data_IF_890905410468
#
_entry.id   IF_890905410468
#
_cell.length_a   1.000
_cell.length_b   1.000
_cell.length_c   1.000
_cell.angle_alpha   90.00
_cell.angle_beta   90.00
_cell.angle_gamma   90.00
#
_symmetry.space_group_name_H-M   'P 1'
#
loop_
_entity.id
_entity.type
_entity.pdbx_description
1 polymer ?
#
# COMPACT_ATOMS: atom_id res chain seq x y z
N UNK A 1 16.58 3.35 17.42
CA UNK A 1 16.06 4.54 16.27
C UNK A 1 15.18 5.19 16.57
N UNK A 2 15.61 6.67 16.81
CA UNK A 2 14.74 7.44 17.06
C UNK A 2 14.85 8.59 16.00
N UNK A 3 13.37 9.36 15.43
CA UNK A 3 13.46 10.42 14.65
C UNK A 3 12.99 11.46 15.55
N UNK A 4 13.64 12.74 15.83
CA UNK A 4 13.19 13.84 16.35
C UNK A 4 12.84 14.95 15.55
N UNK A 5 11.58 15.16 15.44
CA UNK A 5 11.03 16.51 14.32
C UNK A 5 10.88 18.00 14.97
N UNK A 6 12.06 18.45 14.63
CA UNK A 6 11.64 19.86 15.82
C UNK A 6 10.88 20.78 14.80
N UNK A 7 9.20 20.73 15.08
CA UNK A 7 8.71 21.16 14.64
C UNK A 7 8.34 22.87 14.72
N UNK A 8 9.15 23.51 15.74
CA UNK A 8 9.35 24.84 15.84
C UNK A 8 8.05 25.63 16.65
N UNK A 9 8.30 26.69 17.12
CA UNK A 9 7.11 27.58 17.64
C UNK A 9 5.71 27.63 16.55
N UNK A 10 4.75 27.50 17.17
CA UNK A 10 3.28 27.94 16.13
C UNK A 10 3.55 29.68 15.75
N UNK A 11 3.02 29.85 15.01
CA UNK A 11 2.51 30.88 14.25
C UNK A 11 1.52 31.03 13.14
N UNK A 12 1.44 32.41 12.74
CA UNK A 12 -0.36 33.08 11.89
C UNK A 12 -0.17 31.88 10.51
N UNK A 13 1.07 31.45 10.48
CA UNK A 13 0.61 30.57 8.75
C UNK A 13 1.35 29.26 9.17
N UNK A 14 -0.30 28.34 8.41
CA UNK A 14 -0.28 27.04 8.46
C UNK A 14 0.75 26.24 8.16
N UNK A 15 1.09 25.30 8.99
CA UNK A 15 2.40 24.37 7.84
C UNK A 15 2.09 22.86 8.21
N UNK A 16 2.07 22.09 7.02
CA UNK A 16 2.03 20.86 6.96
C UNK A 16 3.77 20.28 6.73
N UNK A 17 3.94 19.17 7.81
CA UNK A 17 4.58 18.37 7.69
C UNK A 17 4.23 17.19 7.52
N UNK A 18 5.09 15.96 6.97
CA UNK A 18 4.58 14.24 7.13
C UNK A 18 6.11 13.68 7.08
N UNK A 19 5.77 12.36 8.01
CA UNK A 19 6.63 11.78 7.85
C UNK A 19 6.47 10.33 7.13
N UNK A 20 7.82 9.77 6.46
CA UNK A 20 7.78 8.80 5.63
C UNK A 20 7.98 7.44 6.37
N UNK A 21 7.60 6.43 6.15
CA UNK A 21 7.42 4.90 6.51
C UNK A 21 7.71 4.10 5.40
N UNK A 22 8.88 3.64 5.31
CA UNK A 22 9.12 2.81 4.14
C UNK A 22 9.76 1.06 4.24
N UNK A 23 9.06 0.02 3.96
CA UNK A 23 9.89 -1.23 4.22
C UNK A 23 10.42 -1.82 2.65
N UNK A 24 11.69 -2.07 2.87
CA UNK A 24 12.36 -2.35 1.53
C UNK A 24 12.25 -3.65 0.50
N UNK A 25 11.46 -4.37 1.18
CA UNK A 25 10.47 -5.41 0.86
C UNK A 25 11.89 -6.63 0.14
N UNK A 26 12.76 -6.45 0.25
CA UNK A 26 14.06 -7.24 -0.52
C UNK A 26 13.53 -8.59 -1.49
N UNK A 27 12.74 -9.31 -1.28
CA UNK A 27 12.05 -10.43 -1.53
C UNK A 27 10.77 -9.85 -1.12
N UNK A 28 9.64 -10.36 -1.83
CA UNK A 28 7.97 -10.00 -1.41
C UNK A 28 7.45 -11.46 -1.33
N UNK A 29 8.05 -12.12 -1.82
CA UNK A 29 7.29 -13.85 -1.58
C UNK A 29 8.19 -14.78 -2.29
N UNK A 30 8.38 -16.22 -2.18
CA UNK A 30 8.48 -17.47 -2.97
C UNK A 30 7.38 -18.07 -3.54
N UNK A 31 7.98 -18.10 -4.48
CA UNK A 31 6.76 -18.56 -5.86
C UNK A 31 7.54 -20.07 -6.12
N UNK A 32 7.13 -21.40 -6.30
CA UNK A 32 7.58 -22.37 -6.26
C UNK A 32 9.51 -22.48 -6.84
N UNK A 33 9.66 -22.47 -4.77
CA UNK A 33 11.32 -21.98 -4.85
C UNK A 33 11.76 -20.85 -5.54
N UNK A 34 10.98 -20.15 -6.23
CA UNK A 34 11.98 -18.95 -6.77
C UNK A 34 11.40 -17.51 -5.47
N UNK A 35 12.45 -16.89 -5.38
CA UNK A 35 12.48 -16.05 -4.59
C UNK A 35 12.24 -14.96 -5.40
N UNK A 36 10.72 -14.43 -5.46
CA UNK A 36 10.39 -13.18 -6.24
C UNK A 36 10.44 -11.93 -5.63
N UNK A 37 10.98 -10.74 -6.68
CA UNK A 37 11.21 -9.44 -6.09
C UNK A 37 9.85 -8.66 -6.25
N UNK A 38 9.61 -7.55 -5.03
CA UNK A 38 8.20 -6.58 -5.70
C UNK A 38 8.56 -5.96 -7.15
N UNK A 39 7.12 -5.49 -7.10
CA UNK A 39 6.84 -5.04 -8.67
C UNK A 39 7.91 -3.79 -8.97
N UNK A 40 8.12 -2.79 -7.94
CA UNK A 40 8.80 -1.41 -7.91
C UNK A 40 10.16 -1.69 -7.85
N UNK A 41 10.36 -3.32 -7.37
CA UNK A 41 12.46 -3.68 -7.74
C UNK A 41 12.38 -4.94 -8.77
N UNK A 42 11.67 -5.23 -10.03
CA UNK A 42 11.85 -5.94 -10.41
C UNK A 42 13.22 -6.75 -11.31
N UNK A 43 14.09 -5.55 -11.27
CA UNK A 43 15.18 -5.34 -11.85
C UNK A 43 16.32 -5.88 -10.81
N UNK A 44 16.17 -5.98 -9.56
CA UNK A 44 16.73 -5.53 -8.25
C UNK A 44 17.68 -4.16 -8.37
N UNK A 45 18.00 -3.24 -9.37
CA UNK A 45 18.36 -2.25 -8.87
C UNK A 45 17.79 -0.74 -8.51
N UNK A 46 16.44 -1.00 -7.98
CA UNK A 46 15.75 -0.10 -6.87
C UNK A 46 16.21 -0.08 -6.02
N UNK A 47 16.18 1.04 -5.21
CA UNK A 47 16.54 1.52 -3.14
C UNK A 47 15.60 2.00 -2.50
N UNK A 48 15.12 1.62 -1.23
CA UNK A 48 14.40 2.16 -0.69
C UNK A 48 14.50 3.85 -0.64
N UNK A 49 15.54 4.17 -0.36
CA UNK A 49 15.80 5.49 -0.70
C UNK A 49 15.19 6.28 -1.53
N UNK A 50 15.58 6.01 -2.82
CA UNK A 50 15.35 6.33 -4.17
C UNK A 50 13.89 6.22 -4.45
N UNK A 51 12.90 5.36 -3.76
CA UNK A 51 11.29 5.04 -3.96
C UNK A 51 10.73 6.16 -2.56
N UNK A 52 11.47 6.38 -1.30
CA UNK A 52 11.02 7.27 -0.64
C UNK A 52 11.08 8.66 -1.02
N UNK A 53 12.35 9.28 -2.12
CA UNK A 53 12.48 10.19 -2.39
C UNK A 53 11.12 10.33 -3.54
N UNK A 54 10.95 9.71 -4.33
CA UNK A 54 9.79 9.16 -5.50
C UNK A 54 8.15 9.41 -4.90
N UNK A 55 8.35 9.12 -3.32
CA UNK A 55 7.11 8.94 -2.88
C UNK A 55 6.84 10.35 -2.51
N UNK A 56 8.02 11.37 -2.03
CA UNK A 56 8.30 12.59 -1.18
C UNK A 56 7.44 13.44 -2.69
N UNK A 57 8.25 13.56 -3.58
CA UNK A 57 7.74 14.20 -4.92
C UNK A 57 6.48 14.03 -5.12
N UNK A 58 6.06 12.75 -5.17
CA UNK A 58 4.71 12.66 -6.18
C UNK A 58 3.75 12.54 -4.56
N UNK A 59 3.54 12.73 -3.59
CA UNK A 59 3.21 12.93 -2.51
C UNK A 59 1.41 13.24 -2.49
N UNK A 60 1.33 14.72 -2.65
CA UNK A 60 0.39 15.55 -2.91
C UNK A 60 -0.13 15.10 -4.10
N UNK A 61 -0.18 14.20 -5.30
CA UNK A 61 -0.97 13.87 -6.46
C UNK A 61 -1.58 12.30 -5.53
N UNK A 62 -0.62 11.73 -5.29
CA UNK A 62 -0.99 10.66 -4.52
C UNK A 62 -2.37 10.98 -3.62
N UNK A 63 -2.09 11.69 -2.57
CA UNK A 63 -3.07 12.04 -1.81
C UNK A 63 -4.26 12.65 -2.42
N UNK A 64 -4.01 13.27 -3.56
CA UNK A 64 -4.84 13.69 -4.17
C UNK A 64 -5.92 12.89 -4.63
N UNK A 65 -5.57 11.20 -5.56
CA UNK A 65 -6.02 10.14 -5.44
C UNK A 65 -6.96 9.36 -4.77
N UNK A 66 -6.07 9.36 -3.44
CA UNK A 66 -6.37 8.79 -2.40
C UNK A 66 -7.99 9.28 -2.16
N UNK A 67 -7.80 10.09 -2.00
CA UNK A 67 -9.13 10.82 -1.67
C UNK A 67 -10.07 11.21 -2.44
N UNK A 68 -9.93 10.72 -3.52
CA UNK A 68 -10.94 10.98 -5.06
C UNK A 68 -11.58 9.62 -4.63
N UNK A 69 -10.62 8.87 -4.79
CA UNK A 69 -10.89 7.06 -4.33
C UNK A 69 -11.74 6.97 -3.44
N UNK A 70 -11.87 7.11 -2.12
CA UNK A 70 -12.14 7.49 -0.62
C UNK A 70 -13.70 7.83 -1.03
N UNK A 71 -13.43 8.78 -1.66
CA UNK A 71 -15.05 9.64 -1.86
C UNK A 71 -16.21 8.75 -2.78
N UNK A 72 -15.20 7.78 -3.63
CA UNK A 72 -16.03 7.18 -4.88
C UNK A 72 -16.77 6.12 -3.86
N UNK A 73 -15.46 5.37 -3.13
CA UNK A 73 -15.96 4.38 -2.41
C UNK A 73 -16.92 4.33 -1.53
N UNK A 74 -16.90 5.69 -0.28
CA UNK A 74 -17.94 5.98 0.59
C UNK A 74 -19.15 5.80 -0.55
N UNK A 75 -19.58 7.07 -1.32
CA UNK A 75 -20.59 7.41 -1.97
C UNK A 75 -21.48 6.07 -2.31
N UNK A 76 -20.72 4.94 -3.15
CA UNK A 76 -20.60 3.98 -3.87
C UNK A 76 -21.72 2.73 -2.98
N UNK A 77 -20.95 2.80 -1.88
CA UNK A 77 -21.37 1.83 -1.05
C UNK A 77 -22.45 2.15 -0.06
N UNK A 78 -22.37 3.72 0.65
CA UNK A 78 -23.67 4.14 0.82
C UNK A 78 -24.82 4.23 0.38
N UNK A 79 -24.62 4.44 -1.23
CA UNK A 79 -26.21 4.13 -2.18
C UNK A 79 -26.38 2.33 -2.05
N UNK A 80 -25.63 1.85 -2.02
CA UNK A 80 -25.69 0.11 -1.96
C UNK A 80 -26.14 0.06 -0.58
N UNK A 81 -26.36 0.36 0.44
CA UNK A 81 -26.34 -0.05 1.69
C UNK A 81 -26.37 0.58 3.09
N UNK A 82 -25.88 1.58 2.73
CA UNK A 82 -26.34 3.18 3.93
C UNK A 82 -24.70 2.92 4.96
N UNK A 83 -24.96 3.91 5.27
CA UNK A 83 -23.57 4.24 6.42
C UNK A 83 -22.68 3.14 6.66
N UNK A 84 -23.54 2.32 7.93
CA UNK A 84 -22.94 0.95 8.50
C UNK A 84 -22.37 0.38 7.00
N UNK A 85 -22.93 -0.12 6.20
CA UNK A 85 -22.30 -0.91 5.31
C UNK A 85 -21.54 -0.47 4.49
N UNK A 86 -21.33 0.75 4.34
CA UNK A 86 -19.99 1.25 3.65
C UNK A 86 -18.83 1.53 4.69
N UNK A 87 -19.23 1.39 6.08
CA UNK A 87 -18.25 1.83 6.86
C UNK A 87 -16.86 -0.44 6.55
N UNK A 88 -18.64 -0.75 6.33
CA UNK A 88 -17.82 -2.25 6.68
C UNK A 88 -16.98 -2.52 4.72
N UNK A 89 -17.34 -1.88 4.11
CA UNK A 89 -16.76 -1.77 2.55
C UNK A 89 -15.27 -1.79 3.00
N UNK A 90 -14.84 -0.59 3.15
CA UNK A 90 -14.20 0.35 3.88
C UNK A 90 -13.12 -0.24 4.38
N UNK A 91 -13.16 -1.52 5.51
CA UNK A 91 -12.22 -2.17 6.01
C UNK A 91 -12.26 -2.83 5.28
N UNK A 92 -13.16 -3.43 4.82
CA UNK A 92 -13.04 -4.94 3.86
C UNK A 92 -11.83 -4.80 2.98
N UNK A 93 -12.17 -3.91 2.31
CA UNK A 93 -11.12 -3.32 1.35
C UNK A 93 -9.55 -2.68 1.69
N UNK A 94 -9.22 -2.36 2.86
CA UNK A 94 -8.15 -2.10 3.59
C UNK A 94 -7.73 -2.99 3.99
N UNK A 95 -8.23 -3.94 4.17
CA UNK A 95 -7.69 -5.11 4.75
C UNK A 95 -7.12 -6.02 3.72
N UNK A 96 -8.18 -6.02 2.36
CA UNK A 96 -7.62 -7.51 0.99
C UNK A 96 -6.46 -6.78 0.72
N UNK A 97 -6.51 -5.19 0.56
CA UNK A 97 -5.85 -4.96 -1.10
C UNK A 97 -4.33 -4.79 0.08
N UNK A 98 -4.12 -4.61 1.06
CA UNK A 98 -2.75 -4.49 1.98
C UNK A 98 -2.44 -6.05 2.31
N UNK A 99 -3.18 -7.38 2.17
CA UNK A 99 -2.56 -8.54 2.06
C UNK A 99 -2.25 -8.71 0.94
N UNK A 100 -2.13 -8.33 -0.24
CA UNK A 100 -1.46 -8.77 -1.72
C UNK A 100 -0.18 -7.79 -1.37
N UNK A 101 0.30 -9.08 -2.24
CA UNK A 101 2.22 -8.92 -3.18
C UNK A 101 1.85 -8.82 -4.49
N UNK A 102 2.41 -7.47 -5.16
CA UNK A 102 2.73 -7.61 -6.23
C UNK A 102 3.68 -7.83 -6.90
N UNK A 103 3.98 -8.56 -7.64
CA UNK A 103 5.01 -8.81 -8.27
C UNK A 103 5.18 -9.93 -9.59
N UNK A 104 6.05 -9.78 -10.02
CA UNK A 104 6.51 -10.49 -11.89
C UNK A 104 6.67 -12.05 -11.22
N UNK A 105 6.01 -12.91 -12.22
CA UNK A 105 6.48 -14.16 -12.56
C UNK A 105 7.91 -14.49 -13.09
N UNK A 106 8.14 -15.74 -13.28
CA UNK A 106 9.66 -15.81 -13.69
C UNK A 106 9.51 -15.93 -15.53
N UNK A 107 8.00 -16.24 -15.96
CA UNK A 107 7.41 -15.85 -17.23
C UNK A 107 7.45 -14.93 -17.97
N UNK A 108 7.41 -13.88 -16.39
CA UNK A 108 6.93 -12.44 -17.21
C UNK A 108 5.88 -11.64 -16.73
N UNK A 109 4.38 -12.49 -16.07
CA UNK A 109 3.11 -12.20 -15.50
C UNK A 109 3.11 -11.47 -14.66
N UNK A 110 1.94 -10.70 -15.04
CA UNK A 110 1.50 -9.87 -13.55
C UNK A 110 0.94 -10.65 -12.24
N UNK A 111 1.34 -10.95 -11.11
CA UNK A 111 0.73 -11.57 -9.77
C UNK A 111 0.47 -10.85 -8.86
N UNK A 112 -1.07 -10.85 -8.57
CA UNK A 112 -1.39 -9.81 -7.68
C UNK A 112 -1.82 -10.83 -6.78
N UNK A 113 -1.10 -11.30 -5.33
CA UNK A 113 -1.42 -12.52 -4.71
C UNK A 113 -1.83 -11.79 -3.26
N UNK A 114 -3.34 -12.42 -2.80
CA UNK A 114 -3.65 -11.94 -1.78
C UNK A 114 -3.16 -13.12 -0.29
N UNK A 115 -2.65 -12.59 0.44
CA UNK A 115 -2.32 -13.57 1.89
C UNK A 115 -3.26 -13.38 2.77
N UNK A 116 -3.99 -15.00 2.97
CA UNK A 116 -5.14 -15.29 3.06
C UNK A 116 -5.08 -14.99 5.05
N UNK A 117 -5.01 -15.21 5.74
CA UNK A 117 -4.49 -15.09 6.87
C UNK A 117 -3.04 -15.16 7.92
N UNK A 118 -3.02 -14.90 9.01
CA UNK A 118 -1.93 -15.18 9.99
C UNK A 118 -1.65 -16.54 10.32
N UNK A 119 -2.59 -17.39 9.64
CA UNK A 119 -2.35 -18.42 10.53
C UNK A 119 -1.26 -19.76 10.14
N UNK A 120 -1.19 -19.76 8.68
CA UNK A 120 -0.24 -20.78 7.55
C UNK A 120 0.44 -19.88 6.96
N UNK A 121 0.08 -18.44 6.48
CA UNK A 121 1.19 -18.07 5.34
C UNK A 121 0.32 -18.16 4.03
N UNK A 122 -0.79 -18.93 3.54
CA UNK A 122 -1.52 -19.01 2.66
C UNK A 122 -1.16 -18.17 1.83
N UNK A 123 -1.16 -18.36 0.52
CA UNK A 123 -1.15 -17.07 -0.63
C UNK A 123 -2.31 -17.71 -1.94
N UNK A 124 -2.55 -16.63 -2.47
CA UNK A 124 -3.51 -16.87 -4.04
C UNK A 124 -4.50 -18.67 -3.25
N UNK A 125 -4.83 -18.36 -2.10
CA UNK A 125 -5.97 -19.32 -1.52
C UNK A 125 -7.50 -19.03 -3.11
N UNK A 126 -7.84 -20.68 -3.40
CA UNK A 126 -9.00 -20.18 -4.51
C UNK A 126 -10.19 -19.95 -4.37
N UNK A 127 -10.92 -20.04 -3.03
CA UNK A 127 -11.73 -20.12 -2.35
C UNK A 127 -12.13 -18.80 -1.50
N UNK A 128 -11.45 -18.00 -1.17
CA UNK A 128 -11.14 -16.14 -1.06
C UNK A 128 -11.29 -15.31 -2.15
#
# INVERSE_FOLDING_TARGET
MNTIIPLGKVGATERENFVMLGYDDLYSLQYFHTNLRPWWNTTGKETIENQLQKASAHYSEVMQKCKAFDQKLHQDAVKSGGEKYAQLCILAYRQAVSAHKLVQSPSGELLFLSKENFSNGSIGTVDI
#
